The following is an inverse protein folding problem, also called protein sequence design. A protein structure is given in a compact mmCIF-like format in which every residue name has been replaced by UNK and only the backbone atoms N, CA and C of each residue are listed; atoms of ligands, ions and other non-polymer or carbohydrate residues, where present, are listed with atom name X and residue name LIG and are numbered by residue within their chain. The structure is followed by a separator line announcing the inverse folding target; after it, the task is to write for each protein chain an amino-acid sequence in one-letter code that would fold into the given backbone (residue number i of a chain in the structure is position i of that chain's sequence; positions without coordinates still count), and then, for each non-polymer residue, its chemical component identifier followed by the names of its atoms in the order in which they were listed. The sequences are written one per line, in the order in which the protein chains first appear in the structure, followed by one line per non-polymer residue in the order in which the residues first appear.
data_IF_597407768946
#
_entry.id   IF_597407768946
#
_cell.length_a   1.000
_cell.length_b   1.000
_cell.length_c   1.000
_cell.angle_alpha   90.00
_cell.angle_beta   90.00
_cell.angle_gamma   90.00
#
_symmetry.space_group_name_H-M   'P 1'
#
loop_
_entity.id
_entity.type
_entity.pdbx_description
1 polymer ?
#
# COMPACT_ATOMS: atom_id res chain seq x y z
N UNK A 1 45.58 31.32 -17.11
CA UNK A 1 45.70 31.20 -18.71
C UNK A 1 45.50 29.88 -19.18
N UNK A 2 45.16 30.19 -20.61
CA UNK A 2 44.74 28.48 -21.23
C UNK A 2 43.53 27.41 -20.60
N UNK A 3 42.12 27.91 -21.17
CA UNK A 3 41.07 26.80 -21.31
C UNK A 3 41.80 25.48 -22.29
N UNK A 4 41.23 24.81 -21.68
CA UNK A 4 40.87 23.54 -23.00
C UNK A 4 39.34 23.24 -23.03
N UNK A 5 38.27 23.24 -23.22
CA UNK A 5 37.41 22.28 -23.69
C UNK A 5 37.24 21.28 -24.43
N UNK A 6 36.50 19.95 -23.62
CA UNK A 6 36.66 19.00 -25.31
C UNK A 6 35.24 18.83 -25.30
N UNK A 7 34.32 19.34 -26.55
CA UNK A 7 33.50 18.70 -26.90
C UNK A 7 32.94 17.16 -27.49
N UNK A 8 32.35 16.35 -26.73
CA UNK A 8 32.64 14.87 -27.91
C UNK A 8 30.85 15.33 -28.68
N UNK A 9 31.04 15.00 -30.10
CA UNK A 9 29.63 14.99 -30.66
C UNK A 9 29.65 13.91 -30.54
N UNK A 10 28.57 13.01 -30.96
CA UNK A 10 27.74 12.18 -30.67
C UNK A 10 27.01 11.83 -32.35
N UNK A 11 27.71 11.27 -33.40
CA UNK A 11 26.48 11.40 -34.59
C UNK A 11 25.53 10.16 -34.38
N UNK A 12 24.73 10.38 -34.82
CA UNK A 12 23.08 9.71 -35.18
C UNK A 12 23.18 9.34 -36.57
N UNK A 13 23.57 7.88 -36.60
CA UNK A 13 23.68 7.11 -38.06
C UNK A 13 21.78 6.48 -38.26
N UNK A 14 20.66 7.18 -39.20
CA UNK A 14 19.67 6.51 -39.52
C UNK A 14 20.08 5.59 -40.71
N UNK A 15 19.49 4.39 -40.91
CA UNK A 15 19.94 3.46 -42.07
C UNK A 15 18.00 3.45 -42.32
N UNK A 16 18.03 4.10 -43.31
CA UNK A 16 16.91 3.62 -43.89
C UNK A 16 16.89 2.54 -45.21
N UNK A 17 16.11 1.48 -45.06
CA UNK A 17 15.80 0.48 -46.17
C UNK A 17 14.54 -0.12 -46.14
N UNK A 18 13.46 -0.05 -46.97
CA UNK A 18 13.29 0.26 -48.14
C UNK A 18 12.11 -1.07 -49.07
N UNK A 19 11.29 -0.43 -49.08
CA UNK A 19 9.99 -1.29 -49.78
C UNK A 19 10.28 -2.25 -51.22
N UNK A 20 9.81 -3.32 -51.25
CA UNK A 20 9.22 -3.80 -52.71
C UNK A 20 8.94 -5.24 -52.05
N UNK A 21 7.81 -5.71 -52.62
CA UNK A 21 6.90 -5.38 -53.48
C UNK A 21 6.08 -6.84 -54.34
N UNK A 22 4.73 -7.30 -54.22
CA UNK A 22 4.03 -7.96 -55.13
C UNK A 22 4.33 -9.63 -55.19
N UNK A 23 3.52 -10.42 -55.30
CA UNK A 23 2.16 -10.34 -55.66
C UNK A 23 1.63 -11.97 -55.94
N UNK A 24 0.72 -12.32 -55.89
CA UNK A 24 -0.73 -12.90 -56.46
C UNK A 24 -0.29 -14.49 -56.95
N UNK A 25 -0.60 -15.35 -56.82
CA UNK A 25 -1.79 -16.20 -57.32
C UNK A 25 -2.86 -17.59 -56.98
N UNK A 26 -3.79 -17.11 -56.52
CA UNK A 26 -4.86 -18.60 -57.23
C UNK A 26 -4.51 -19.53 -57.89
N UNK A 27 -5.71 -20.64 -56.89
CA UNK A 27 -5.78 -21.97 -57.46
C UNK A 27 -7.19 -22.43 -56.64
N UNK A 28 -7.84 -22.85 -57.52
CA UNK A 28 -9.27 -23.22 -57.13
C UNK A 28 -8.94 -24.64 -57.43
N UNK A 29 -10.32 -25.60 -56.98
CA UNK A 29 -10.93 -26.40 -57.43
C UNK A 29 -10.85 -27.88 -56.40
N UNK A 30 -11.89 -28.37 -55.98
CA UNK A 30 -13.23 -28.77 -56.91
C UNK A 30 -12.93 -30.56 -55.63
N UNK A 31 -14.42 -30.60 -55.12
CA UNK A 31 -15.29 -31.49 -55.48
C UNK A 31 -14.80 -32.98 -54.88
N UNK A 32 -15.60 -33.61 -53.77
CA UNK A 32 -16.80 -34.41 -54.44
C UNK A 32 -17.16 -35.28 -53.18
N UNK A 33 -18.76 -34.87 -53.06
CA UNK A 33 -19.56 -35.75 -52.10
C UNK A 33 -19.60 -37.14 -52.06
N UNK A 34 -20.40 -38.03 -50.99
CA UNK A 34 -20.99 -38.85 -51.03
C UNK A 34 -21.53 -39.45 -49.54
N UNK A 35 -22.89 -39.19 -49.02
CA UNK A 35 -23.80 -40.01 -49.44
C UNK A 35 -24.02 -41.01 -48.51
N UNK A 36 -24.79 -41.52 -47.57
CA UNK A 36 -25.78 -42.30 -46.86
C UNK A 36 -24.95 -43.02 -45.72
N UNK A 37 -25.53 -43.08 -44.73
CA UNK A 37 -27.41 -43.08 -44.34
C UNK A 37 -27.16 -43.09 -42.85
N UNK A 38 -28.56 -43.11 -42.21
CA UNK A 38 -29.45 -42.73 -40.99
C UNK A 38 -29.02 -44.02 -40.26
N UNK A 39 -29.02 -44.17 -38.92
CA UNK A 39 -30.16 -44.49 -37.90
C UNK A 39 -30.24 -44.16 -36.27
N UNK A 40 -31.02 -43.69 -35.40
CA UNK A 40 -31.70 -43.82 -34.44
C UNK A 40 -31.47 -43.43 -33.17
N UNK A 41 -32.22 -42.27 -32.83
CA UNK A 41 -32.88 -42.59 -31.32
C UNK A 41 -31.93 -42.13 -29.92
N UNK A 42 -32.02 -41.41 -29.60
CA UNK A 42 -32.65 -41.87 -28.15
C UNK A 42 -32.23 -39.90 -27.84
N UNK A 43 -33.36 -39.43 -26.92
CA UNK A 43 -33.00 -38.12 -26.68
C UNK A 43 -32.74 -38.42 -24.99
N UNK A 44 -31.55 -37.06 -25.05
CA UNK A 44 -31.22 -36.81 -23.79
C UNK A 44 -31.53 -35.52 -23.38
N UNK A 45 -32.62 -35.30 -22.75
CA UNK A 45 -32.93 -34.03 -22.14
C UNK A 45 -31.77 -32.96 -21.67
N UNK A 46 -31.22 -32.58 -22.06
CA UNK A 46 -30.46 -31.71 -21.76
C UNK A 46 -30.24 -30.60 -21.57
N UNK A 47 -30.67 -29.77 -20.58
CA UNK A 47 -31.07 -28.18 -20.72
C UNK A 47 -30.06 -27.54 -20.65
N UNK A 48 -29.87 -27.17 -21.88
CA UNK A 48 -28.65 -25.85 -22.27
C UNK A 48 -28.80 -24.90 -21.67
N UNK A 49 -27.78 -24.00 -20.94
CA UNK A 49 -27.79 -23.13 -19.99
C UNK A 49 -27.89 -21.97 -21.47
N UNK A 50 -28.77 -21.21 -21.06
CA UNK A 50 -28.65 -20.12 -22.38
C UNK A 50 -27.16 -19.35 -22.34
N UNK A 51 -26.51 -19.49 -22.83
CA UNK A 51 -25.63 -18.24 -23.40
C UNK A 51 -26.35 -17.02 -23.59
N UNK A 52 -26.31 -16.30 -22.70
CA UNK A 52 -26.74 -14.87 -22.91
C UNK A 52 -25.82 -14.32 -23.95
N UNK A 53 -26.36 -13.78 -25.02
CA UNK A 53 -25.29 -13.26 -26.13
C UNK A 53 -25.77 -11.74 -25.79
N UNK A 54 -25.72 -11.42 -24.85
CA UNK A 54 -26.27 -10.24 -24.65
C UNK A 54 -24.34 -9.18 -24.82
N UNK A 55 -24.22 -8.32 -25.06
CA UNK A 55 -23.21 -7.35 -24.93
C UNK A 55 -22.63 -7.03 -23.46
N UNK A 56 -21.63 -7.28 -23.48
CA UNK A 56 -21.36 -7.57 -21.55
C UNK A 56 -21.04 -6.15 -21.24
N UNK A 57 -21.68 -5.32 -19.87
CA UNK A 57 -21.10 -3.92 -19.01
C UNK A 57 -19.90 -4.08 -18.96
N UNK A 58 -18.84 -3.14 -19.70
CA UNK A 58 -17.91 -3.04 -19.06
C UNK A 58 -17.75 -2.16 -18.16
N UNK A 59 -16.75 -2.19 -16.76
CA UNK A 59 -16.81 -1.40 -15.68
C UNK A 59 -15.56 -1.08 -15.46
N UNK A 60 -15.01 0.00 -15.28
CA UNK A 60 -13.39 0.81 -15.57
C UNK A 60 -12.96 0.67 -14.16
N UNK A 61 -11.74 0.48 -13.78
CA UNK A 61 -11.39 0.25 -12.32
C UNK A 61 -10.02 1.08 -12.43
N UNK A 62 -9.50 2.13 -11.77
CA UNK A 62 -8.14 2.74 -11.81
C UNK A 62 -7.24 1.97 -10.56
N UNK A 63 -6.32 1.64 -11.21
CA UNK A 63 -5.54 0.69 -9.85
C UNK A 63 -3.81 1.67 -10.27
N UNK A 64 -2.91 0.46 -9.40
CA UNK A 64 -1.75 0.73 -9.82
C UNK A 64 -0.76 -0.81 -9.61
N UNK A 65 0.19 -0.69 -10.16
CA UNK A 65 1.49 -1.79 -9.99
C UNK A 65 0.58 -3.37 -10.40
N UNK A 66 -0.55 -3.02 -11.09
CA UNK A 66 -1.18 -4.55 -11.37
C UNK A 66 -0.22 -5.81 -11.87
N UNK A 67 1.20 -5.71 -11.67
CA UNK A 67 1.70 -6.62 -12.00
C UNK A 67 2.72 -7.47 -10.69
N UNK A 68 2.15 -6.60 -9.49
CA UNK A 68 2.71 -6.78 -8.67
C UNK A 68 1.72 -6.87 -7.55
N UNK A 69 0.58 -6.52 -7.70
CA UNK A 69 -0.60 -6.96 -7.04
C UNK A 69 -1.58 -8.01 -7.35
N UNK A 70 -0.94 -9.49 -7.03
CA UNK A 70 -1.66 -10.62 -7.32
C UNK A 70 -3.10 -10.41 -6.70
N UNK A 71 -3.90 -9.96 -5.75
CA UNK A 71 -5.38 -9.56 -5.33
C UNK A 71 -6.13 -9.10 -6.46
N UNK A 72 -5.57 -8.31 -7.46
CA UNK A 72 -6.88 -7.43 -8.09
C UNK A 72 -6.96 -8.37 -8.99
N UNK A 73 -6.41 -9.54 -10.02
CA UNK A 73 -6.80 -10.09 -10.68
C UNK A 73 -7.70 -11.20 -9.92
N UNK A 74 -7.33 -11.21 -9.11
CA UNK A 74 -8.41 -12.49 -8.25
C UNK A 74 -9.65 -12.01 -8.03
N UNK A 75 -9.84 -10.92 -7.03
CA UNK A 75 -10.85 -10.15 -7.29
C UNK A 75 -11.86 -9.77 -8.54
N UNK A 76 -10.91 -9.50 -9.17
CA UNK A 76 -11.87 -9.29 -10.89
C UNK A 76 -12.41 -10.51 -10.91
N UNK A 77 -12.21 -11.67 -11.41
CA UNK A 77 -12.01 -13.38 -11.44
C UNK A 77 -13.45 -13.89 -10.68
N UNK A 78 -13.37 -13.39 -9.38
CA UNK A 78 -14.27 -13.93 -8.25
C UNK A 78 -15.67 -12.78 -8.63
N UNK A 79 -15.31 -11.69 -8.57
CA UNK A 79 -16.86 -10.80 -8.99
C UNK A 79 -17.34 -11.14 -10.59
N UNK A 80 -16.31 -11.37 -11.52
CA UNK A 80 -17.26 -11.98 -13.01
C UNK A 80 -17.68 -13.24 -13.08
N UNK A 81 -17.48 -14.03 -12.04
CA UNK A 81 -18.08 -15.53 -11.79
C UNK A 81 -19.57 -14.84 -11.49
N UNK A 82 -19.34 -13.75 -10.84
CA UNK A 82 -20.87 -13.63 -9.91
C UNK A 82 -21.91 -12.72 -11.43
N UNK A 83 -20.78 -12.43 -12.13
CA UNK A 83 -21.64 -11.52 -12.52
C UNK A 83 -21.29 -11.74 -13.89
N UNK A 84 -21.75 -12.80 -14.87
CA UNK A 84 -21.17 -13.67 -15.99
C UNK A 84 -21.63 -12.11 -17.23
N UNK A 85 -22.25 -11.56 -17.08
CA UNK A 85 -22.99 -10.12 -17.90
C UNK A 85 -21.56 -8.69 -17.73
N UNK A 86 -21.02 -8.70 -17.03
CA UNK A 86 -19.93 -8.09 -16.54
C UNK A 86 -18.58 -8.12 -16.74
N UNK A 87 -17.45 -7.03 -17.45
CA UNK A 87 -16.05 -7.24 -17.63
C UNK A 87 -15.33 -6.15 -16.78
N UNK A 88 -14.83 -6.11 -16.09
CA UNK A 88 -14.23 -5.69 -15.19
C UNK A 88 -12.69 -5.13 -15.83
N UNK A 89 -12.65 -3.85 -16.68
CA UNK A 89 -11.24 -3.43 -17.20
C UNK A 89 -10.80 -2.75 -16.43
N UNK A 90 -9.11 -3.46 -15.29
CA UNK A 90 -8.23 -2.63 -14.63
C UNK A 90 -7.40 -1.79 -15.61
N UNK A 91 -7.31 -0.37 -15.53
CA UNK A 91 -6.35 0.57 -15.64
C UNK A 91 -5.43 0.53 -14.90
N UNK A 92 -3.81 0.74 -14.78
CA UNK A 92 -2.92 1.11 -14.55
C UNK A 92 -2.60 2.35 -14.61
N UNK A 93 -2.90 3.21 -13.75
CA UNK A 93 -1.78 4.44 -13.81
C UNK A 93 -0.84 5.02 -13.09
N UNK A 94 -0.21 3.73 -12.52
CA UNK A 94 1.26 3.55 -12.18
C UNK A 94 1.13 4.46 -10.58
N UNK A 95 2.13 3.59 -9.65
CA UNK A 95 1.99 4.45 -8.51
C UNK A 95 2.84 5.10 -8.35
N UNK A 96 3.32 6.34 -8.53
CA UNK A 96 4.42 7.10 -8.44
C UNK A 96 3.59 8.75 -8.26
N UNK A 97 2.96 8.57 -9.70
CA UNK A 97 1.70 9.88 -9.66
C UNK A 97 0.52 9.25 -9.64
N UNK A 98 0.31 8.27 -9.15
CA UNK A 98 -1.10 7.88 -8.92
C UNK A 98 -2.66 8.72 -8.44
N UNK A 99 -2.03 9.48 -7.83
CA UNK A 99 -3.13 10.65 -7.30
C UNK A 99 -3.66 11.89 -8.15
N UNK A 100 -1.66 12.45 -8.67
CA UNK A 100 -1.74 13.70 -9.57
C UNK A 100 -2.96 13.13 -11.18
N UNK A 101 -2.00 12.04 -11.47
CA UNK A 101 -2.84 11.48 -13.21
C UNK A 101 -4.46 11.32 -12.49
N UNK A 102 -4.75 10.73 -11.48
CA UNK A 102 -5.86 10.63 -11.48
C UNK A 102 -7.16 11.75 -11.36
N UNK A 103 -6.44 12.55 -10.36
CA UNK A 103 -7.64 13.79 -10.24
C UNK A 103 -7.15 14.40 -11.38
N UNK A 104 -6.34 14.20 -12.57
CA UNK A 104 -6.09 15.08 -13.82
C UNK A 104 -7.66 14.62 -14.91
N UNK A 105 -7.54 13.18 -14.79
CA UNK A 105 -8.46 12.47 -15.15
C UNK A 105 -9.80 12.70 -14.92
N UNK A 106 -10.17 12.37 -13.71
CA UNK A 106 -11.63 13.16 -13.30
C UNK A 106 -12.23 14.27 -13.06
N UNK A 107 -10.63 15.08 -13.10
CA UNK A 107 -10.97 16.70 -13.48
C UNK A 107 -11.52 17.29 -14.60
N UNK A 108 -10.86 16.28 -15.76
CA UNK A 108 -10.66 16.28 -17.41
C UNK A 108 -12.06 16.25 -17.94
N UNK A 109 -12.54 16.89 -19.43
CA UNK A 109 -13.64 16.34 -19.60
C UNK A 109 -13.45 14.90 -20.38
N UNK A 110 -14.07 13.70 -20.12
CA UNK A 110 -14.17 12.35 -20.71
C UNK A 110 -13.65 11.52 -19.34
N UNK A 111 -13.75 11.45 -18.14
CA UNK A 111 -13.59 10.22 -17.89
C UNK A 111 -14.40 9.05 -17.59
N UNK A 112 -14.19 8.34 -18.02
CA UNK A 112 -15.13 6.78 -18.21
C UNK A 112 -14.79 6.04 -17.03
N UNK A 113 -13.49 6.00 -15.97
CA UNK A 113 -13.92 5.58 -15.17
C UNK A 113 -15.44 5.29 -14.48
N UNK A 114 -15.61 3.99 -13.48
CA UNK A 114 -16.51 3.59 -13.03
C UNK A 114 -15.96 3.96 -11.41
N UNK A 115 -15.23 3.30 -11.40
CA UNK A 115 -14.46 2.58 -9.74
C UNK A 115 -12.92 3.47 -10.00
N UNK A 116 -12.70 4.10 -8.91
CA UNK A 116 -11.11 4.45 -8.58
C UNK A 116 -10.93 3.78 -7.34
N UNK A 117 -9.40 3.58 -7.49
CA UNK A 117 -8.88 3.23 -5.99
C UNK A 117 -8.48 4.36 -5.22
N UNK A 118 -8.56 4.83 -4.08
CA UNK A 118 -8.25 5.89 -3.36
C UNK A 118 -7.09 5.51 -2.86
N UNK A 119 -5.81 6.05 -2.84
CA UNK A 119 -4.41 5.52 -2.13
C UNK A 119 -3.95 5.86 -1.01
N UNK A 120 -4.75 7.10 -0.46
CA UNK A 120 -3.98 7.90 0.75
C UNK A 120 -5.36 8.91 1.08
N UNK A 121 -5.34 9.10 1.89
CA UNK A 121 -6.27 10.51 2.72
C UNK A 121 -5.86 12.08 1.71
N UNK A 122 -4.43 12.31 1.61
CA UNK A 122 -4.30 13.34 0.85
C UNK A 122 -5.17 13.50 -0.54
N UNK A 123 -4.77 12.48 -1.25
CA UNK A 123 -5.73 12.21 -2.63
C UNK A 123 -7.20 12.20 -2.49
N UNK A 124 -7.47 11.32 -1.21
CA UNK A 124 -8.65 11.44 -1.17
C UNK A 124 -9.33 12.56 -0.77
N UNK A 125 -8.97 13.16 -0.03
CA UNK A 125 -9.29 14.98 0.24
C UNK A 125 -9.51 15.55 -1.27
N UNK A 126 -8.13 15.90 -1.65
CA UNK A 126 -8.28 16.55 -2.52
C UNK A 126 -9.43 16.37 -3.91
N UNK A 127 -9.78 15.30 -3.89
CA UNK A 127 -10.54 14.31 -4.60
C UNK A 127 -12.17 15.03 -4.43
N UNK A 128 -12.65 14.87 -3.11
CA UNK A 128 -13.80 15.31 -2.53
C UNK A 128 -14.08 16.46 -2.86
N UNK A 129 -12.65 17.99 -2.36
CA UNK A 129 -12.55 19.13 -2.52
C UNK A 129 -12.91 19.56 -4.10
N UNK A 130 -12.52 18.59 -4.88
CA UNK A 130 -12.87 18.98 -6.66
C UNK A 130 -14.32 18.77 -6.79
N UNK A 131 -15.08 17.82 -6.00
CA UNK A 131 -16.60 17.22 -6.31
C UNK A 131 -16.87 16.54 -7.07
N UNK A 132 -15.50 15.23 -7.66
CA UNK A 132 -15.42 14.42 -8.38
C UNK A 132 -15.79 13.14 -7.76
N UNK A 133 -16.53 13.13 -6.58
CA UNK A 133 -16.62 11.65 -6.22
C UNK A 133 -18.53 11.47 -5.33
N UNK A 134 -19.25 10.26 -5.49
CA UNK A 134 -20.30 10.38 -5.49
C UNK A 134 -20.44 9.91 -3.52
N UNK A 135 -21.30 10.73 -3.05
CA UNK A 135 -21.47 10.34 -1.52
C UNK A 135 -21.88 8.99 -1.72
N UNK A 136 -21.61 8.10 -0.68
CA UNK A 136 -21.65 6.69 -0.77
C UNK A 136 -22.75 6.75 0.60
N UNK A 137 -23.59 7.53 1.47
CA UNK A 137 -24.23 6.95 2.47
C UNK A 137 -25.43 6.32 2.05
N UNK A 138 -26.54 6.81 0.63
CA UNK A 138 -27.48 6.61 0.31
C UNK A 138 -27.03 4.58 0.18
N UNK A 139 -26.26 4.83 -0.65
CA UNK A 139 -25.61 3.34 -1.00
C UNK A 139 -25.35 2.21 0.14
N UNK A 140 -24.77 2.45 1.08
CA UNK A 140 -24.44 1.86 2.14
C UNK A 140 -26.02 1.53 3.18
N UNK A 141 -27.01 2.69 3.02
CA UNK A 141 -28.13 2.33 4.19
C UNK A 141 -29.26 1.86 2.67
N UNK A 142 -29.17 1.32 1.53
CA UNK A 142 -30.20 0.94 0.93
C UNK A 142 -29.67 -0.63 0.76
N UNK A 143 -27.78 -0.93 0.93
CA UNK A 143 -27.50 -2.58 0.88
C UNK A 143 -27.41 -3.05 2.75
N UNK A 144 -27.18 -1.84 3.34
CA UNK A 144 -27.32 -2.59 4.66
C UNK A 144 -25.97 -2.88 5.50
N UNK A 145 -24.76 -2.01 4.37
CA UNK A 145 -23.61 -2.68 4.90
C UNK A 145 -23.04 -1.79 6.31
N UNK A 146 -22.32 -3.28 6.99
CA UNK A 146 -22.09 -2.85 8.22
C UNK A 146 -20.52 -2.31 8.44
N UNK A 147 -21.10 -0.95 8.70
CA UNK A 147 -19.60 -0.11 9.20
C UNK A 147 -19.14 -0.68 10.47
N UNK A 148 -19.05 -1.37 11.32
CA UNK A 148 -18.55 -1.65 12.70
C UNK A 148 -17.55 -2.77 12.12
N UNK A 149 -17.70 -3.37 11.16
CA UNK A 149 -17.02 -4.03 10.75
C UNK A 149 -14.96 -4.07 10.28
N UNK A 150 -15.37 -2.40 9.94
CA UNK A 150 -13.76 -1.38 9.65
C UNK A 150 -13.55 -1.19 10.99
N UNK A 151 -13.71 -1.50 12.09
CA UNK A 151 -13.26 -1.08 13.33
C UNK A 151 -13.02 0.62 13.67
N UNK A 152 -14.08 1.06 13.05
CA UNK A 152 -14.18 2.74 13.43
C UNK A 152 -13.52 3.66 12.89
N UNK A 153 -12.76 2.56 11.14
CA UNK A 153 -11.88 3.59 10.16
C UNK A 153 -12.61 4.50 8.77
N UNK A 154 -13.78 3.41 8.74
CA UNK A 154 -15.06 4.20 7.56
C UNK A 154 -14.94 5.20 8.65
N UNK A 155 -15.38 5.54 9.35
CA UNK A 155 -15.69 6.88 10.30
C UNK A 155 -14.62 8.29 10.27
N UNK A 156 -13.62 7.32 10.27
CA UNK A 156 -11.93 8.39 10.49
C UNK A 156 -12.26 9.01 8.95
N UNK A 157 -12.69 8.25 7.05
CA UNK A 157 -12.79 9.47 6.50
C UNK A 157 -14.00 10.18 5.93
N UNK A 158 -15.14 10.50 6.90
CA UNK A 158 -15.61 10.90 6.58
C UNK A 158 -15.38 12.26 6.75
N UNK A 159 -16.05 12.84 5.14
CA UNK A 159 -15.94 14.48 4.97
C UNK A 159 -17.51 15.46 5.34
N UNK A 160 -17.21 16.38 6.18
CA UNK A 160 -18.67 16.84 5.91
C UNK A 160 -19.44 16.02 6.82
N UNK A 161 -19.54 14.95 7.42
CA UNK A 161 -20.36 14.01 7.69
C UNK A 161 -20.58 13.20 6.81
N UNK A 162 -20.15 12.87 5.38
CA UNK A 162 -20.34 11.95 4.37
C UNK A 162 -19.56 11.24 4.23
N UNK A 163 -19.47 10.05 3.83
CA UNK A 163 -18.71 9.11 3.13
C UNK A 163 -18.89 8.97 2.03
N UNK A 164 -17.29 9.36 1.16
CA UNK A 164 -17.58 9.04 -0.31
C UNK A 164 -16.02 8.08 -1.02
N UNK A 165 -15.89 7.22 0.03
CA UNK A 165 -15.34 5.83 -0.18
C UNK A 165 -15.19 4.93 0.89
N UNK A 166 -14.64 3.77 0.51
CA UNK A 166 -15.35 2.38 1.20
C UNK A 166 -13.81 1.48 1.12
N UNK A 167 -13.27 1.56 2.35
CA UNK A 167 -11.94 0.46 2.64
C UNK A 167 -12.34 -0.69 1.97
N UNK A 168 -10.94 -1.33 1.40
CA UNK A 168 -10.96 -2.67 1.01
C UNK A 168 -9.72 -3.15 1.66
N UNK A 169 -8.47 -2.22 1.59
CA UNK A 169 -7.32 -2.75 2.32
C UNK A 169 -7.03 -1.82 3.42
N UNK A 170 -6.41 -1.97 4.99
CA UNK A 170 -5.81 -1.64 5.70
C UNK A 170 -4.81 -2.39 6.38
N UNK A 171 -3.57 -1.75 5.54
CA UNK A 171 -1.71 -2.43 6.26
C UNK A 171 -2.15 -0.69 7.50
N UNK A 172 -1.45 -1.89 8.28
CA UNK A 172 -0.80 -0.84 9.47
C UNK A 172 0.52 -1.48 9.82
N UNK A 173 1.04 -0.47 10.72
CA UNK A 173 2.38 -0.63 11.14
C UNK A 173 3.10 -1.68 12.10
N UNK A 174 3.60 -2.33 11.70
CA UNK A 174 4.17 -3.70 12.81
C UNK A 174 5.80 -3.57 12.97
N UNK A 175 6.64 -4.05 13.88
CA UNK A 175 7.58 -4.34 13.87
C UNK A 175 8.68 -5.98 13.34
N UNK A 176 9.12 -5.40 12.13
CA UNK A 176 9.71 -6.51 11.86
C UNK A 176 11.09 -6.81 12.35
N UNK A 177 11.48 -8.16 12.39
CA UNK A 177 12.80 -8.64 13.03
C UNK A 177 13.40 -9.77 12.31
N UNK A 178 14.75 -9.69 12.51
CA UNK A 178 15.72 -10.93 11.67
C UNK A 178 15.94 -12.00 12.91
N UNK A 179 15.29 -13.09 13.24
CA UNK A 179 15.57 -14.02 13.96
C UNK A 179 16.86 -14.33 13.67
N UNK A 180 17.89 -14.44 12.78
CA UNK A 180 19.05 -14.93 12.35
C UNK A 180 19.95 -14.19 13.33
N UNK A 181 19.76 -12.59 13.61
CA UNK A 181 20.61 -11.66 14.14
C UNK A 181 20.12 -11.51 15.32
N UNK A 182 19.26 -12.04 16.55
CA UNK A 182 19.17 -12.39 17.84
C UNK A 182 19.61 -13.30 18.41
N UNK A 183 19.69 -14.27 17.32
CA UNK A 183 20.25 -15.77 17.51
C UNK A 183 21.56 -15.69 17.73
N UNK A 184 22.20 -14.96 16.46
CA UNK A 184 23.80 -14.85 16.90
C UNK A 184 24.37 -14.47 18.03
N UNK A 185 23.27 -13.59 18.57
CA UNK A 185 23.87 -12.57 19.51
C UNK A 185 23.37 -12.85 20.65
N UNK A 186 22.77 -13.95 20.81
CA UNK A 186 21.94 -15.11 22.10
C UNK A 186 21.44 -13.41 22.91
N UNK A 187 20.33 -12.86 22.04
CA UNK A 187 19.47 -11.92 22.54
C UNK A 187 18.07 -12.43 22.41
N UNK A 188 16.88 -11.72 23.32
CA UNK A 188 15.81 -12.76 23.82
C UNK A 188 15.04 -11.88 22.52
N UNK A 189 14.08 -12.38 21.32
CA UNK A 189 13.54 -11.94 20.49
C UNK A 189 12.83 -10.45 20.94
N UNK A 190 12.26 -9.48 20.89
CA UNK A 190 11.21 -8.46 21.24
C UNK A 190 9.93 -9.28 21.68
N UNK A 191 9.02 -8.57 21.87
CA UNK A 191 7.86 -8.95 22.88
C UNK A 191 6.33 -7.80 22.15
N UNK A 192 5.52 -8.14 22.32
CA UNK A 192 4.01 -7.45 21.81
C UNK A 192 3.97 -6.49 22.72
N UNK A 193 4.57 -6.51 24.00
CA UNK A 193 4.47 -5.57 24.92
C UNK A 193 5.79 -4.71 24.80
N UNK A 194 6.33 -4.13 24.26
CA UNK A 194 7.16 -3.45 24.04
C UNK A 194 7.50 -1.68 24.20
N UNK A 195 8.06 -1.28 24.82
CA UNK A 195 8.28 0.48 25.01
C UNK A 195 8.77 0.74 24.02
N UNK A 196 9.04 2.06 23.60
CA UNK A 196 9.92 2.75 22.69
C UNK A 196 11.59 2.40 23.70
N UNK A 197 11.74 2.61 24.95
CA UNK A 197 12.77 3.08 25.59
C UNK A 197 12.84 1.26 25.46
N UNK A 198 12.47 0.49 25.86
CA UNK A 198 12.82 -1.07 25.42
C UNK A 198 12.92 -1.33 23.95
N UNK A 199 13.14 -0.99 23.08
CA UNK A 199 13.12 -0.75 21.92
C UNK A 199 14.49 -0.40 21.48
N UNK A 200 14.86 1.18 21.70
CA UNK A 200 16.22 1.17 21.77
C UNK A 200 16.70 0.88 22.03
N UNK A 201 17.19 0.78 23.78
CA UNK A 201 18.22 -0.17 24.22
C UNK A 201 18.20 -1.95 23.50
N UNK A 202 17.29 -2.62 23.26
CA UNK A 202 16.98 -3.40 22.37
C UNK A 202 18.06 -3.38 21.00
N UNK A 203 17.71 -2.45 20.36
CA UNK A 203 18.55 -2.14 18.95
C UNK A 203 20.12 -1.72 19.46
N UNK A 204 20.26 -1.18 19.99
CA UNK A 204 21.55 -0.69 20.50
C UNK A 204 22.35 -2.22 21.12
N UNK A 205 21.51 -3.53 21.76
CA UNK A 205 22.54 -4.27 22.03
C UNK A 205 22.47 -5.52 20.99
N UNK A 206 22.00 -5.12 19.74
CA UNK A 206 22.44 -6.13 18.69
C UNK A 206 23.19 -5.28 17.39
N UNK A 207 23.59 -4.02 17.64
CA UNK A 207 24.33 -3.41 16.92
C UNK A 207 25.48 -3.38 16.95
N UNK A 208 26.18 -3.85 15.71
CA UNK A 208 27.70 -3.73 15.30
C UNK A 208 28.03 -2.98 14.56
N UNK A 209 28.98 -2.02 15.06
CA UNK A 209 29.70 -1.15 13.68
C UNK A 209 30.96 -1.52 13.42
N UNK A 210 31.78 -2.72 13.66
CA UNK A 210 33.02 -3.53 12.83
C UNK A 210 32.73 -3.60 11.19
N UNK A 211 33.71 -2.25 10.64
CA UNK A 211 33.51 -2.60 9.00
C UNK A 211 33.90 -3.60 8.37
N UNK A 212 32.66 -4.08 7.54
CA UNK A 212 31.78 -5.19 7.27
C UNK A 212 31.96 -6.13 7.61
N UNK A 213 30.82 -5.94 9.01
CA UNK A 213 30.37 -6.58 9.54
C UNK A 213 29.64 -6.30 10.44
N UNK A 214 28.75 -5.13 9.29
CA UNK A 214 27.92 -4.08 9.93
C UNK A 214 26.86 -4.79 10.61
N UNK A 215 26.14 -4.57 11.49
CA UNK A 215 24.63 -4.74 11.80
C UNK A 215 24.14 -3.45 12.61
N UNK A 216 22.79 -3.28 12.09
CA UNK A 216 22.02 -2.28 12.33
C UNK A 216 20.94 -2.65 13.15
N UNK A 217 20.54 -2.14 14.37
CA UNK A 217 20.01 -2.43 15.15
C UNK A 217 18.43 -1.95 14.80
N UNK A 218 18.16 -1.26 14.46
CA UNK A 218 17.12 -0.41 13.74
C UNK A 218 17.36 0.35 12.42
N UNK A 219 15.89 0.12 11.91
CA UNK A 219 16.08 0.99 10.31
C UNK A 219 14.74 1.55 10.18
N UNK A 220 15.23 3.08 10.21
CA UNK A 220 13.83 4.25 9.89
C UNK A 220 13.78 4.63 8.04
N UNK A 221 12.73 3.92 7.40
CA UNK A 221 12.85 4.12 5.90
C UNK A 221 12.66 6.14 5.99
N UNK A 222 13.08 6.49 5.04
CA UNK A 222 13.19 7.55 4.32
C UNK A 222 11.85 8.33 4.72
N UNK A 223 10.87 8.32 4.94
CA UNK A 223 9.05 8.86 5.28
C UNK A 223 9.61 9.52 6.82
N UNK A 224 8.81 10.09 6.41
CA UNK A 224 8.89 11.10 7.94
C UNK A 224 7.49 10.33 8.56
N UNK A 225 6.47 9.33 8.73
CA UNK A 225 6.14 8.39 9.46
C UNK A 225 7.05 7.13 10.33
N UNK A 226 7.99 6.90 9.43
CA UNK A 226 9.00 6.19 10.20
C UNK A 226 9.30 6.77 11.53
N UNK A 227 9.50 7.87 11.83
CA UNK A 227 10.17 8.80 13.37
C UNK A 227 8.55 9.42 13.97
N UNK A 228 7.47 10.13 12.97
CA UNK A 228 6.58 11.28 13.48
C UNK A 228 5.42 9.54 14.30
N UNK A 229 5.43 8.64 13.64
CA UNK A 229 4.37 7.63 13.97
C UNK A 229 4.47 7.47 15.57
N UNK A 230 5.95 7.50 15.96
CA UNK A 230 6.20 6.98 17.29
C UNK A 230 4.88 8.09 18.41
N UNK A 231 5.09 9.54 17.84
CA UNK A 231 4.16 10.55 18.50
C UNK A 231 2.89 10.68 18.89
N UNK A 232 2.35 9.68 17.44
CA UNK A 232 0.77 9.97 17.21
C UNK A 232 -0.41 8.57 17.64
N UNK A 233 0.54 7.58 18.25
CA UNK A 233 0.09 6.18 18.94
C UNK A 233 -0.47 6.67 19.84
N UNK A 234 -0.67 7.29 20.71
CA UNK A 234 -1.05 7.80 22.45
C UNK A 234 -2.36 8.03 22.56
N UNK A 235 -3.31 8.54 21.53
CA UNK A 235 -4.61 8.65 21.27
C UNK A 235 -4.92 10.22 21.61
N UNK A 236 -3.89 11.15 22.01
CA UNK A 236 -4.04 12.36 22.04
C UNK A 236 -3.44 13.30 20.96
N UNK A 237 -2.53 12.84 20.55
CA UNK A 237 -1.71 14.22 19.55
C UNK A 237 -2.23 13.07 18.21
N UNK A 238 -2.27 14.14 17.37
CA UNK A 238 -2.45 13.86 15.94
C UNK A 238 -1.74 14.94 15.34
N UNK A 239 -1.12 14.55 13.84
CA UNK A 239 -0.70 15.02 12.90
C UNK A 239 -1.04 16.06 12.42
N UNK A 240 -2.14 16.84 12.25
CA UNK A 240 -2.88 17.67 12.15
C UNK A 240 -3.00 18.91 13.46
N UNK A 241 -2.32 18.62 14.98
CA UNK A 241 -2.47 19.28 16.02
C UNK A 241 -1.67 21.07 15.70
N UNK A 242 -0.86 20.87 15.11
CA UNK A 242 -0.17 22.11 14.35
C UNK A 242 1.03 22.90 15.45
N UNK A 243 1.26 21.96 16.78
CA UNK A 243 2.20 21.89 17.40
C UNK A 243 2.75 20.49 18.17
N UNK A 244 4.09 20.29 17.45
CA UNK A 244 4.58 19.29 17.10
C UNK A 244 6.05 19.31 18.26
N UNK A 245 5.53 20.01 19.46
CA UNK A 245 6.88 19.23 20.61
C UNK A 245 7.13 18.36 21.06
N UNK A 246 5.86 17.09 20.79
CA UNK A 246 5.43 16.18 21.41
C UNK A 246 6.66 14.84 20.60
N UNK A 247 6.78 15.96 19.42
CA UNK A 247 7.75 14.39 18.31
C UNK A 247 9.38 14.81 18.87
N UNK A 248 9.81 15.40 19.86
CA UNK A 248 11.17 15.86 20.21
C UNK A 248 11.88 14.88 20.31
N UNK A 249 11.17 14.08 21.50
CA UNK A 249 11.39 12.96 22.12
C UNK A 249 12.17 12.13 21.19
N UNK A 250 11.01 11.75 20.01
CA UNK A 250 11.34 10.66 18.77
C UNK A 250 12.52 10.95 18.25
N UNK A 251 12.63 12.16 17.57
CA UNK A 251 13.61 12.62 17.15
C UNK A 251 15.38 12.49 17.85
N UNK A 252 15.06 12.96 18.53
CA UNK A 252 16.46 12.68 19.66
C UNK A 252 16.34 11.27 19.83
N UNK A 253 15.70 10.15 19.57
CA UNK A 253 16.14 8.94 20.05
C UNK A 253 16.61 8.57 18.81
N UNK A 254 15.89 8.98 18.16
CA UNK A 254 16.41 8.23 16.12
C UNK A 254 17.73 9.01 15.84
N UNK A 255 17.82 10.38 15.96
CA UNK A 255 19.30 11.23 15.50
C UNK A 255 20.25 10.35 16.36
N UNK A 256 20.13 10.07 17.50
CA UNK A 256 21.10 9.57 18.50
C UNK A 256 21.21 7.98 17.85
N UNK A 257 20.70 7.61 17.62
CA UNK A 257 21.06 6.24 16.95
C UNK A 257 21.78 6.56 15.56
N UNK A 258 21.01 7.01 14.73
CA UNK A 258 22.09 7.33 13.38
C UNK A 258 23.43 8.19 14.19
N UNK A 259 23.49 8.85 14.97
CA UNK A 259 25.02 9.08 15.12
C UNK A 259 26.07 8.17 16.01
N UNK A 260 25.12 6.85 16.57
CA UNK A 260 25.82 5.40 17.18
C UNK A 260 25.69 4.45 16.23
N UNK A 261 25.60 5.02 14.95
CA UNK A 261 25.70 3.88 14.36
C UNK A 261 24.67 2.47 14.26
N UNK A 262 23.81 2.92 15.17
CA UNK A 262 22.40 2.11 15.35
C UNK A 262 21.77 1.40 14.08
N UNK A 263 21.47 2.84 13.76
CA UNK A 263 20.39 2.75 12.33
C UNK A 263 21.29 3.32 10.94
N UNK A 264 21.36 3.29 10.13
CA UNK A 264 21.53 3.54 9.09
C UNK A 264 21.62 5.22 8.86
N UNK A 265 22.38 6.10 8.25
CA UNK A 265 22.34 7.24 7.99
C UNK A 265 21.49 8.24 7.28
N UNK A 266 20.35 8.41 7.05
CA UNK A 266 19.38 9.30 6.52
C UNK A 266 19.72 9.92 5.19
N UNK A 267 20.96 10.57 4.88
CA UNK A 267 21.72 10.94 3.65
C UNK A 267 22.03 10.29 3.08
N UNK A 268 22.56 9.40 3.41
CA UNK A 268 22.95 8.26 2.57
C UNK A 268 21.81 7.46 2.36
N UNK A 269 20.85 6.82 2.67
CA UNK A 269 19.27 6.21 2.59
C UNK A 269 18.58 7.35 1.22
N UNK A 270 18.77 8.55 1.39
CA UNK A 270 18.24 9.12 0.42
C UNK A 270 18.42 9.07 -0.82
N UNK A 271 20.59 9.18 -0.62
CA UNK A 271 21.29 9.19 -1.54
C UNK A 271 21.49 8.49 -2.59
N UNK A 272 21.05 7.05 -1.74
CA UNK A 272 21.35 6.16 -2.69
C UNK A 272 20.06 5.34 -3.31
N UNK A 273 19.06 5.79 -2.45
CA UNK A 273 17.58 5.18 -2.97
C UNK A 273 16.99 3.53 -2.85
N UNK A 274 17.95 3.44 -1.44
CA UNK A 274 17.58 2.36 -1.00
C UNK A 274 16.12 2.21 -0.18
N UNK A 275 15.77 1.15 -0.89
CA UNK A 275 14.07 1.53 -0.40
C UNK A 275 14.44 0.28 0.86
N UNK A 276 13.26 0.37 1.68
CA UNK A 276 13.07 -0.69 3.05
C UNK A 276 12.83 -2.36 2.51
N UNK A 277 12.89 -2.84 1.72
CA UNK A 277 12.56 -4.07 1.38
C UNK A 277 13.95 -4.51 0.99
N UNK A 278 15.13 -3.74 0.29
CA UNK A 278 16.49 -3.58 -0.09
C UNK A 278 17.34 -3.76 1.28
N UNK A 279 16.75 -2.96 1.97
CA UNK A 279 17.40 -3.18 3.24
C UNK A 279 17.50 -4.12 4.25
N UNK A 280 16.70 -4.39 4.31
CA UNK A 280 16.05 -5.76 5.51
C UNK A 280 16.48 -6.89 4.41
N UNK A 281 16.41 -7.00 3.32
CA UNK A 281 16.94 -8.19 1.93
C UNK A 281 18.53 -8.34 2.56
N UNK A 282 19.04 -7.01 2.80
CA UNK A 282 20.89 -7.77 3.07
C UNK A 282 20.79 -8.59 4.36
N UNK A 283 20.40 -8.50 5.27
CA UNK A 283 20.28 -9.53 6.55
C UNK A 283 20.74 -9.04 7.65
N UNK A 284 21.08 -7.58 7.72
CA UNK A 284 22.15 -6.72 8.00
C UNK A 284 21.17 -5.66 9.30
N UNK A 285 19.84 -5.81 9.20
CA UNK A 285 18.82 -5.29 9.60
C UNK A 285 18.46 -5.64 10.90
N UNK A 286 18.59 -5.41 12.57
CA UNK A 286 18.00 -6.75 13.38
C UNK A 286 16.85 -6.03 13.20
N UNK A 287 16.08 -4.94 13.24
CA UNK A 287 14.34 -4.62 13.56
C UNK A 287 14.33 -3.20 12.74
N UNK A 288 13.17 -3.74 11.78
CA UNK A 288 12.25 -2.27 11.25
C UNK A 288 11.08 -1.96 11.28
N UNK A 289 10.93 -1.05 11.12
CA UNK A 289 9.58 -0.42 11.66
C UNK A 289 8.70 -0.42 10.16
N UNK A 290 7.93 -1.10 9.65
CA UNK A 290 7.00 -1.39 8.62
C UNK A 290 5.65 -1.41 8.41
N UNK A 291 5.04 -1.04 7.60
CA UNK A 291 3.81 -1.89 7.47
C UNK A 291 3.46 -2.91 6.83
N UNK A 292 2.64 -3.36 6.82
CA UNK A 292 1.90 -4.97 6.76
C UNK A 292 1.99 -5.39 5.06
N UNK A 293 2.46 -4.08 4.25
CA UNK A 293 2.04 -4.51 3.41
C UNK A 293 3.34 -4.68 2.34
N UNK A 294 4.59 -5.12 3.52
CA UNK A 294 5.74 -6.04 3.22
C UNK A 294 5.43 -7.27 2.94
N UNK A 295 4.43 -7.80 3.80
CA UNK A 295 4.39 -9.33 4.04
C UNK A 295 4.22 -10.14 2.75
N UNK A 296 3.59 -9.99 1.99
CA UNK A 296 3.46 -10.33 0.73
C UNK A 296 5.13 -10.04 -0.26
N UNK A 297 5.44 -9.20 -0.53
CA UNK A 297 6.64 -9.04 -1.36
C UNK A 297 7.51 -9.65 -0.29
N UNK A 298 7.87 -9.87 0.59
CA UNK A 298 8.78 -11.09 1.51
C UNK A 298 8.44 -12.07 1.54
N UNK A 299 7.51 -12.63 1.59
CA UNK A 299 7.07 -13.98 1.34
C UNK A 299 7.85 -14.06 -0.11
N UNK A 300 6.96 -13.46 -1.05
CA UNK A 300 7.43 -13.99 -2.48
C UNK A 300 8.70 -13.73 -2.45
N UNK A 301 9.51 -12.95 -2.07
CA UNK A 301 10.98 -12.78 -2.66
C UNK A 301 11.88 -14.22 -2.14
N UNK A 302 11.50 -14.36 -0.55
CA UNK A 302 11.97 -15.54 -0.04
C UNK A 302 11.80 -17.13 -0.74
N UNK A 303 10.22 -17.07 -1.36
CA UNK A 303 9.88 -17.85 -1.89
C UNK A 303 10.39 -18.60 -3.40
N UNK A 304 10.76 -17.10 -4.15
CA UNK A 304 11.58 -17.06 -5.74
C UNK A 304 13.11 -17.33 -5.19
N UNK A 305 14.13 -17.38 -3.62
CA UNK A 305 15.29 -17.38 -3.64
C UNK A 305 15.90 -15.89 -4.29
N UNK A 306 15.11 -14.78 -4.44
CA UNK A 306 15.56 -13.25 -4.32
C UNK A 306 16.17 -12.92 -3.27
N UNK A 307 15.49 -13.17 -1.85
CA UNK A 307 16.14 -12.43 -0.77
C UNK A 307 16.58 -14.09 0.23
N UNK A 308 17.80 -13.77 0.52
CA UNK A 308 18.00 -15.37 0.83
C UNK A 308 19.37 -14.80 2.31
N UNK A 309 19.52 -13.57 2.87
CA UNK A 309 20.10 -13.48 4.15
C UNK A 309 19.04 -12.55 5.28
N UNK A 310 17.92 -12.39 5.07
CA UNK A 310 16.69 -12.56 6.04
C UNK A 310 15.06 -13.67 6.05
N UNK A 311 15.64 -15.01 5.50
CA UNK A 311 14.66 -16.14 5.49
C UNK A 311 13.92 -16.44 6.85
N UNK A 312 14.60 -15.84 7.91
CA UNK A 312 14.20 -16.69 9.19
C UNK A 312 13.71 -15.07 10.00
N UNK A 313 12.42 -14.52 9.29
CA UNK A 313 11.76 -13.52 10.21
C UNK A 313 10.71 -13.60 11.07
N UNK A 314 10.12 -12.59 11.74
CA UNK A 314 9.37 -12.50 12.68
C UNK A 314 8.36 -11.33 12.85
N UNK A 315 7.51 -10.60 13.22
CA UNK A 315 6.54 -9.45 13.74
C UNK A 315 6.45 -9.13 15.02
N UNK A 316 6.09 -8.54 15.40
CA UNK A 316 5.77 -7.88 16.78
C UNK A 316 4.92 -6.60 16.47
N UNK A 317 3.92 -6.50 17.77
CA UNK A 317 3.21 -5.51 17.52
C UNK A 317 3.97 -4.26 17.65
N UNK A 318 3.48 -2.83 17.33
CA UNK A 318 4.46 -1.97 17.35
C UNK A 318 4.94 -1.28 18.27
N UNK A 319 6.44 -1.18 18.61
CA UNK A 319 6.38 -0.39 19.97
C UNK A 319 5.41 0.85 20.67
N UNK A 320 5.40 0.79 21.62
CA UNK A 320 4.40 1.95 22.35
C UNK A 320 5.21 2.76 23.42
N UNK A 321 4.58 4.07 23.49
CA UNK A 321 4.91 4.90 24.88
C UNK A 321 4.39 4.02 26.22
N UNK A 322 4.78 4.38 27.36
CA UNK A 322 4.49 4.07 28.76
C UNK A 322 3.10 4.17 29.01
N UNK A 323 2.33 3.73 29.25
CA UNK A 323 1.03 3.90 29.42
C UNK A 323 0.05 4.20 28.29
N UNK A 324 0.27 3.84 26.92
CA UNK A 324 -0.40 3.44 26.21
C UNK A 324 -0.68 2.00 25.47
N UNK A 325 -1.70 1.38 25.23
CA UNK A 325 -2.41 0.27 24.90
C UNK A 325 -1.60 -0.65 24.46
N UNK A 326 -0.59 -1.49 24.17
CA UNK A 326 0.43 -2.51 22.81
C UNK A 326 -0.55 -2.73 21.94
N UNK A 327 -0.14 -2.57 20.76
CA UNK A 327 -1.20 -3.08 19.51
C UNK A 327 -1.59 -1.97 18.93
N UNK A 328 -1.01 -0.21 19.50
CA UNK A 328 -1.85 0.91 18.80
C UNK A 328 -1.29 1.29 17.75
N UNK A 329 -1.26 1.37 16.55
CA UNK A 329 -0.80 1.47 15.25
C UNK A 329 -1.53 2.64 14.28
N UNK A 330 -0.26 2.97 13.44
CA UNK A 330 -1.27 3.43 11.98
C UNK A 330 -1.39 2.95 11.45
N UNK A 331 -2.36 3.63 10.79
CA UNK A 331 -3.39 2.79 9.48
C UNK A 331 -3.12 3.27 8.04
N UNK A 332 -2.71 3.17 7.16
CA UNK A 332 -2.80 3.20 5.54
C UNK A 332 -3.74 2.40 4.67
N UNK A 333 -5.11 3.13 4.91
CA UNK A 333 -6.05 2.68 4.07
C UNK A 333 -5.77 2.52 2.63
N UNK A 334 -6.07 1.84 1.36
CA UNK A 334 -6.63 1.98 -0.14
C UNK A 334 -8.19 1.77 0.02
N UNK A 335 -8.73 2.67 -0.23
CA UNK A 335 -10.04 2.63 -0.57
C UNK A 335 -10.74 2.61 -2.15
N UNK A 336 -12.28 2.28 -2.04
CA UNK A 336 -12.65 2.48 -3.08
C UNK A 336 -13.72 3.57 -3.35
N UNK A 337 -14.00 4.33 -4.85
CA UNK A 337 -14.78 5.37 -4.60
C UNK A 337 -15.26 5.30 -6.01
N UNK A 338 -16.36 5.91 -6.25
CA UNK A 338 -17.52 6.22 -7.45
C UNK A 338 -17.12 7.69 -7.90
N UNK A 339 -16.65 7.75 -9.25
CA UNK A 339 -16.96 8.97 -9.97
C UNK A 339 -17.99 9.79 -9.95
N UNK A 340 -18.02 10.67 -9.70
CA UNK A 340 -19.38 11.24 -10.05
C UNK A 340 -19.55 11.31 -11.80
N UNK A 341 -18.83 11.11 -12.46
CA UNK A 341 -19.00 10.99 -13.97
C UNK A 341 -19.70 9.43 -14.46
N UNK A 342 -19.78 8.25 -13.61
CA UNK A 342 -20.03 7.24 -13.74
C UNK A 342 -21.35 7.27 -14.30
N UNK A 343 -21.39 6.08 -15.67
CA UNK A 343 -22.90 6.14 -16.10
C UNK A 343 -23.01 4.74 -15.42
N UNK A 344 -22.42 3.88 -14.72
CA UNK A 344 -22.41 2.83 -14.21
C UNK A 344 -22.68 2.39 -12.53
N UNK A 345 -23.25 3.75 -11.98
CA UNK A 345 -22.78 3.90 -10.35
C UNK A 345 -23.38 2.97 -9.73
N UNK A 346 -24.87 1.88 -9.86
CA UNK A 346 -25.37 1.29 -9.04
C UNK A 346 -24.19 -0.02 -8.96
N UNK A 347 -23.65 -0.50 -10.46
CA UNK A 347 -22.87 -1.37 -10.99
C UNK A 347 -21.56 -1.33 -9.92
N UNK A 348 -21.25 -0.42 -10.08
CA UNK A 348 -19.87 -0.03 -9.58
C UNK A 348 -19.86 0.15 -8.19
N UNK A 349 -21.30 0.24 -7.33
CA UNK A 349 -21.22 0.02 -6.01
C UNK A 349 -21.22 -1.48 -5.31
N UNK A 350 -21.97 -2.10 -6.54
CA UNK A 350 -22.13 -3.72 -6.10
C UNK A 350 -20.66 -4.24 -6.66
N UNK A 351 -19.93 -4.00 -7.14
CA UNK A 351 -18.23 -4.07 -7.50
C UNK A 351 -18.03 -3.65 -5.78
N UNK A 352 -17.36 -2.29 -5.30
CA UNK A 352 -17.35 -1.86 -4.38
C UNK A 352 -17.48 -2.70 -3.00
N UNK A 353 -18.62 -2.92 -3.05
CA UNK A 353 -19.27 -3.60 -1.66
C UNK A 353 -18.61 -4.94 -1.92
N UNK A 354 -18.62 -6.20 -2.86
CA UNK A 354 -18.01 -6.88 -3.18
C UNK A 354 -16.72 -6.73 -2.70
N UNK A 355 -15.74 -6.60 -2.92
CA UNK A 355 -14.39 -6.07 -2.63
C UNK A 355 -14.10 -5.70 -1.67
N UNK A 356 -14.95 -4.43 -0.34
CA UNK A 356 -14.61 -4.03 0.35
C UNK A 356 -15.42 -4.80 1.69
N UNK A 357 -16.29 -6.15 1.25
CA UNK A 357 -16.74 -7.10 2.41
C UNK A 357 -15.78 -8.21 2.48
N UNK A 358 -16.44 -9.03 3.29
CA UNK A 358 -15.60 -10.59 4.02
C UNK A 358 -15.46 -11.06 2.57
N UNK A 359 -15.80 -11.61 1.34
CA UNK A 359 -15.30 -12.65 0.49
C UNK A 359 -14.18 -11.48 0.14
N UNK A 360 -14.00 -10.37 -0.60
CA UNK A 360 -13.33 -9.66 -1.10
C UNK A 360 -12.19 -9.33 0.05
N UNK A 361 -12.40 -9.87 1.24
CA UNK A 361 -11.02 -9.79 1.99
C UNK A 361 -10.63 -10.90 2.70
N UNK A 362 -11.58 -12.21 2.18
CA UNK A 362 -10.80 -13.65 2.26
C UNK A 362 -9.92 -13.72 0.94
N UNK A 363 -10.31 -13.33 -0.04
CA UNK A 363 -9.30 -13.36 -1.30
C UNK A 363 -8.08 -12.38 -1.14
N UNK A 364 -7.83 -11.21 -0.66
CA UNK A 364 -7.29 -10.35 -0.34
C UNK A 364 -5.97 -11.06 0.57
N UNK A 365 -6.35 -11.89 1.45
CA UNK A 365 -5.95 -12.43 2.61
C UNK A 365 -5.11 -13.58 2.17
N UNK A 366 -5.90 -14.54 1.15
CA UNK A 366 -5.39 -15.64 0.53
C UNK A 366 -3.83 -15.21 0.03
N UNK A 367 -3.46 -13.98 -0.19
CA UNK A 367 -2.69 -13.39 -0.69
C UNK A 367 -1.56 -12.96 0.10
N UNK A 368 -1.80 -13.38 1.22
CA UNK A 368 -0.60 -12.23 2.61
C UNK A 368 -0.89 -10.76 2.68
N UNK A 369 -1.69 -10.45 2.00
CA UNK A 369 -2.37 -8.37 2.35
C UNK A 369 -3.12 -8.75 3.01
N UNK A 370 -3.85 -7.36 3.91
CA UNK A 370 -4.20 -7.28 4.97
C UNK A 370 -5.51 -6.82 4.07
N UNK A 371 -6.80 -7.05 4.42
CA UNK A 371 -8.09 -6.37 3.77
C UNK A 371 -8.55 -5.42 4.99
N UNK A 372 -9.65 -4.54 4.82
CA UNK A 372 -9.85 -4.14 5.80
C UNK A 372 -10.79 -4.03 6.67
N UNK A 373 -11.47 -5.80 6.32
CA UNK A 373 -12.15 -6.57 7.25
C UNK A 373 -10.88 -7.19 7.90
N UNK A 374 -10.89 -7.56 9.43
CA UNK A 374 -10.12 -8.43 9.86
C UNK A 374 -10.74 -9.27 10.91
N UNK A 375 -12.13 -10.01 10.09
CA UNK A 375 -12.53 -11.13 11.04
C UNK A 375 -11.58 -12.44 11.38
N UNK A 376 -12.03 -13.15 12.39
CA UNK A 376 -11.19 -14.69 12.67
C UNK A 376 -10.99 -15.38 11.38
N UNK A 377 -11.65 -15.50 10.31
CA UNK A 377 -11.32 -16.14 9.22
C UNK A 377 -10.04 -15.65 8.42
N UNK A 378 -10.22 -14.29 8.29
CA UNK A 378 -9.06 -13.32 7.74
C UNK A 378 -7.61 -13.63 8.05
N UNK A 379 -7.88 -13.63 9.84
CA UNK A 379 -6.25 -13.53 10.15
C UNK A 379 -6.01 -15.01 10.08
N UNK A 380 -6.83 -16.02 10.01
CA UNK A 380 -6.58 -17.82 10.25
C UNK A 380 -6.07 -17.89 8.92
N UNK A 381 -6.46 -16.85 7.80
CA UNK A 381 -5.95 -16.90 6.16
C UNK A 381 -5.05 -16.46 6.24
N UNK A 382 -4.34 -15.37 6.62
CA UNK A 382 -3.34 -14.23 6.96
C UNK A 382 -2.34 -15.29 7.64
N UNK A 383 -2.50 -15.81 8.36
CA UNK A 383 -1.44 -16.17 9.42
C UNK A 383 -1.31 -18.09 8.65
N UNK A 384 -2.23 -18.71 8.05
CA UNK A 384 -1.79 -19.76 7.59
C UNK A 384 -0.84 -19.67 6.07
N UNK A 385 -1.04 -18.42 5.38
CA UNK A 385 0.00 -18.32 4.68
C UNK A 385 1.39 -18.95 4.49
N UNK A 386 1.57 -19.70 3.33
CA UNK A 386 3.04 -20.16 3.32
C UNK A 386 4.24 -18.93 3.33
N UNK A 387 4.94 -19.46 4.19
CA UNK A 387 5.93 -18.31 4.42
C UNK A 387 6.05 -17.34 5.45
N UNK A 388 4.47 -16.99 6.08
CA UNK A 388 4.08 -15.91 7.21
C UNK A 388 4.81 -16.80 8.53
N UNK A 389 5.47 -16.14 9.37
CA UNK A 389 6.11 -16.71 10.68
C UNK A 389 4.66 -17.45 11.58
N UNK A 390 5.47 -18.06 11.52
CA UNK A 390 4.25 -19.57 12.57
C UNK A 390 4.53 -19.67 14.14
N UNK A 391 5.32 -18.32 14.80
CA UNK A 391 5.50 -18.12 15.93
C UNK A 391 4.40 -17.61 16.89
N UNK A 392 3.60 -17.69 17.67
CA UNK A 392 2.81 -16.86 19.00
C UNK A 392 2.67 -15.49 18.72
N UNK A 393 4.30 -14.91 18.60
CA UNK A 393 3.83 -13.12 19.17
C UNK A 393 4.14 -12.58 17.37
N UNK A 394 4.34 -13.44 16.31
CA UNK A 394 4.14 -13.19 15.28
C UNK A 394 2.73 -13.13 14.95
N UNK A 395 1.65 -13.70 15.08
CA UNK A 395 0.44 -14.47 14.90
C UNK A 395 -0.13 -13.22 15.79
N UNK A 396 0.03 -13.22 17.12
CA UNK A 396 -0.42 -11.81 18.22
C UNK A 396 0.08 -10.81 17.74
N UNK A 397 0.60 -10.37 16.55
CA UNK A 397 1.08 -9.39 16.17
C UNK A 397 -0.01 -8.63 15.63
N UNK A 398 -0.90 -9.75 14.09
CA UNK A 398 -1.55 -9.16 13.23
C UNK A 398 -2.97 -8.45 14.54
N UNK A 399 -3.34 -8.72 15.37
CA UNK A 399 -4.48 -7.92 16.68
C UNK A 399 -3.93 -6.74 17.15
N UNK A 400 -4.66 -5.93 16.11
CA UNK A 400 -4.18 -4.54 16.26
C UNK A 400 -5.45 -3.80 17.91
N UNK A 401 -4.82 -3.34 18.51
CA UNK A 401 -5.92 -2.47 20.01
C UNK A 401 -6.64 -1.15 18.85
N UNK A 402 -6.02 -0.35 19.08
CA UNK A 402 -6.14 1.14 18.14
C UNK A 402 -5.66 1.21 16.80
N UNK A 403 -6.06 1.88 15.78
CA UNK A 403 -5.59 1.66 14.57
C UNK A 403 -5.88 3.37 14.37
N UNK A 404 -5.25 4.10 14.10
CA UNK A 404 -5.51 5.85 13.74
C UNK A 404 -4.52 5.84 12.43
N UNK A 405 -5.71 6.69 11.70
CA UNK A 405 -5.07 7.36 10.47
C UNK A 405 -3.38 7.81 10.55
N UNK A 406 -2.81 7.69 9.40
CA UNK A 406 -1.66 8.08 9.09
C UNK A 406 -1.58 9.73 8.91
N UNK A 407 -2.21 10.04 8.56
CA UNK A 407 -2.90 11.23 8.06
C UNK A 407 -4.36 11.65 8.30
N UNK A 408 -5.26 12.19 9.22
CA UNK A 408 -6.52 12.52 9.74
C UNK A 408 -7.06 13.29 8.23
N UNK A 409 -8.34 12.73 7.93
CA UNK A 409 -8.79 13.77 7.04
C UNK A 409 -8.86 15.01 7.25
N UNK A 410 -8.78 16.30 6.64
CA UNK A 410 -8.71 17.45 6.56
C UNK A 410 -8.42 18.11 5.12
N UNK A 411 -9.49 19.21 4.68
CA UNK A 411 -8.99 19.74 3.43
C UNK A 411 -8.00 20.17 3.44
N UNK A 412 -6.96 20.60 4.11
CA UNK A 412 -5.06 20.60 3.68
C UNK A 412 -3.80 19.64 4.10
N UNK A 413 -4.51 18.47 4.03
CA UNK A 413 -3.70 17.68 4.07
C UNK A 413 -2.88 17.40 3.22
N UNK A 414 -2.90 17.55 2.41
CA UNK A 414 -1.62 17.76 1.35
C UNK A 414 -0.63 18.78 1.40
N UNK A 415 -1.01 19.81 1.84
CA UNK A 415 -0.26 21.19 2.25
C UNK A 415 0.32 20.50 3.75
N UNK A 416 -0.06 20.05 4.45
CA UNK A 416 0.73 20.30 5.64
C UNK A 416 1.22 18.32 5.66
N UNK A 417 1.02 17.40 4.91
CA UNK A 417 2.33 16.56 4.47
C UNK A 417 3.07 16.84 3.77
N UNK A 418 2.83 18.69 3.29
CA UNK A 418 4.38 18.84 2.33
C UNK A 418 5.44 19.57 3.29
N UNK A 419 4.72 19.91 4.34
CA UNK A 419 5.50 20.75 5.42
C UNK A 419 6.04 20.39 5.79
N UNK A 420 5.44 19.10 6.48
CA UNK A 420 5.84 17.85 7.72
C UNK A 420 7.09 17.14 7.04
N UNK A 421 7.19 16.82 5.81
CA UNK A 421 8.10 15.99 5.19
C UNK A 421 9.21 16.63 4.44
N UNK A 422 9.47 18.04 4.50
CA UNK A 422 10.38 19.11 4.31
C UNK A 422 11.07 19.39 5.62
N UNK A 423 10.39 19.83 7.30
CA UNK A 423 10.88 19.91 7.77
C UNK A 423 11.94 18.67 8.66
N UNK A 424 10.94 17.07 8.15
CA UNK A 424 11.16 16.16 8.66
C UNK A 424 13.07 15.70 7.97
N UNK A 425 12.76 16.08 6.43
CA UNK A 425 14.22 15.81 5.65
C UNK A 425 14.94 16.59 6.43
N UNK A 426 14.88 18.28 6.96
CA UNK A 426 15.86 18.89 7.67
C UNK A 426 16.26 18.32 8.30
N UNK A 427 15.96 18.03 9.46
CA UNK A 427 16.49 17.05 10.84
C UNK A 427 16.88 16.16 10.65
N UNK A 428 15.86 15.22 10.11
CA UNK A 428 16.83 13.85 9.51
C UNK A 428 18.20 13.79 8.71
N UNK A 429 18.88 15.57 8.01
CA UNK A 429 19.98 15.11 7.27
C UNK A 429 20.54 16.03 7.98
N UNK A 430 20.32 16.65 9.16
CA UNK A 430 20.92 17.38 10.09
C UNK A 430 21.22 18.82 9.48
N UNK A 431 20.48 19.30 8.43
CA UNK A 431 20.41 20.78 8.02
C UNK A 431 19.89 21.39 8.72
N UNK A 432 19.12 21.46 9.97
CA UNK A 432 18.42 21.87 10.91
C UNK A 432 18.38 21.54 12.55
N UNK A 433 18.87 22.13 13.71
CA UNK A 433 18.44 21.35 14.97
C UNK A 433 16.85 20.47 14.63
N UNK A 434 16.70 19.33 15.71
CA UNK A 434 15.54 19.23 16.21
C UNK A 434 14.64 20.34 16.59
N UNK A 435 15.09 21.42 17.38
CA UNK A 435 14.60 22.57 18.09
C UNK A 435 13.69 23.38 17.09
N UNK A 436 15.09 23.79 15.79
CA UNK A 436 14.36 24.48 14.71
C UNK A 436 13.75 23.68 13.77
N UNK A 437 13.68 22.21 13.28
CA UNK A 437 12.78 21.50 12.32
C UNK A 437 11.26 21.22 13.27
N UNK A 438 10.98 21.20 14.83
CA UNK A 438 9.85 21.23 15.03
C UNK A 438 9.31 22.60 14.75
N UNK A 439 10.10 24.25 15.14
CA UNK A 439 9.54 25.03 15.04
C UNK A 439 8.77 25.52 13.68
N UNK A 440 9.98 25.04 12.78
CA UNK A 440 9.09 25.04 11.42
C UNK A 440 7.59 24.52 11.27
N UNK A 441 7.70 23.34 11.90
CA UNK A 441 6.77 22.63 11.76
C UNK A 441 5.41 23.03 12.29
N UNK A 442 5.53 23.65 13.29
CA UNK A 442 4.93 24.59 14.20
C UNK A 442 4.18 25.88 13.71
N UNK A 443 5.13 26.16 12.96
CA UNK A 443 4.87 27.63 12.48
C UNK A 443 4.33 27.24 11.09
N UNK A 444 4.20 26.46 10.12
CA UNK A 444 3.82 26.11 8.94
C UNK A 444 2.61 25.28 8.71
N UNK A 445 2.80 24.24 9.60
CA UNK A 445 1.46 24.08 9.91
C UNK A 445 -0.04 24.66 10.41
N UNK A 446 0.54 25.92 11.69
CA UNK A 446 -0.19 26.25 12.40
C UNK A 446 -0.78 27.59 11.65
N UNK A 447 -0.24 28.00 10.29
CA UNK A 447 -0.78 29.44 9.05
C UNK A 447 -1.55 28.21 7.97
N UNK A 448 -1.05 26.85 7.57
CA UNK A 448 -1.94 26.46 6.96
C UNK A 448 -3.02 25.86 7.28
N UNK A 449 -3.43 25.78 8.76
CA UNK A 449 -4.89 25.78 9.66
C UNK A 449 -4.68 26.71 9.93
N UNK A 450 -5.07 28.11 9.45
CA UNK A 450 -5.22 29.31 9.52
C UNK A 450 -5.89 30.06 8.44
N UNK A 451 -5.77 29.34 7.33
CA UNK A 451 -6.21 29.69 5.74
C UNK A 451 -7.75 29.41 6.09
#
# INVERSE_FOLDING_TARGET
MKKRALSFMLAFTMVAAGLAGCSSSSGSSDTTAADTTAAGSEAADTTAAEESTGEKTTLKWSVWDISATPYYQLLVDAFEEKHPDVTVEMVDLGSTDYQTVLATELTGSGSDFDVVSIKDVPGYTTLVNKGVLEPLDSYIESSGVDLTQYKGIADQVRVDGQLYELPYINSFWVLFYNKDIFDAAGVEYPTNDMTFEEYDALARSLTVTTPGQEVYGAHYHTWRSAVQLFGVLDGEHTILDGNYDFLKPYYEMVINEQNDGVCQDYATLKTSGLHYSGAFAQGNVAMMNQGTWFFSTLIEKIKTGEYTECTNWGIVKYPHAEGVEPGSTLSQITSLAIPTSSDNKDLAWEFIQFLSGEEGAEIVASTGAIPAIMSDSVVDLISSTEGFPQDENSIEALNTSNLYLEMPVHAKSSEIETALNEAHDSIMTGSCTIDEGIAQMNEQVSAILAE
#
